data_IF_063691356482
#
_entry.id   IF_063691356482
#
_cell.length_a   1.000
_cell.length_b   1.000
_cell.length_c   1.000
_cell.angle_alpha   90.00
_cell.angle_beta   90.00
_cell.angle_gamma   90.00
#
_symmetry.space_group_name_H-M   'P 1'
#
loop_
_entity.id
_entity.type
_entity.pdbx_description
1 polymer ?
#
# COMPACT_ATOMS: atom_id res chain seq x y z
N UNK A 1 14.46 7.51 -8.14
CA UNK A 1 13.07 8.58 -8.20
C UNK A 1 12.39 8.03 -6.94
N UNK A 2 11.97 9.05 -5.89
CA UNK A 2 11.33 8.65 -4.99
C UNK A 2 9.93 9.32 -5.25
N UNK A 3 8.69 8.10 -4.99
CA UNK A 3 7.48 8.66 -5.46
C UNK A 3 7.11 9.04 -3.63
N UNK A 4 7.04 10.43 -3.82
CA UNK A 4 6.01 11.35 -3.25
C UNK A 4 4.71 11.04 -2.92
N UNK A 5 4.12 10.54 -1.82
CA UNK A 5 2.82 10.88 -1.09
C UNK A 5 1.83 11.62 -1.96
N UNK A 6 1.69 11.48 -2.83
CA UNK A 6 0.41 12.51 -3.19
C UNK A 6 -0.89 11.44 -4.25
N UNK A 7 -1.97 12.24 -3.17
CA UNK A 7 -2.92 12.72 -3.80
C UNK A 7 -3.85 13.30 -2.80
N UNK A 8 -3.12 14.45 -1.72
CA UNK A 8 -3.85 15.21 -1.20
C UNK A 8 -3.60 16.80 -1.32
N UNK A 9 -2.41 16.93 -1.91
CA UNK A 9 -2.03 18.52 -2.84
C UNK A 9 -2.88 19.64 -3.53
N UNK A 10 -3.66 18.79 -4.32
CA UNK A 10 -4.69 19.90 -4.90
C UNK A 10 -6.29 20.28 -4.46
N UNK A 11 -6.77 19.94 -3.10
CA UNK A 11 -7.62 20.78 -3.06
C UNK A 11 -7.60 21.48 -2.11
N UNK A 12 -6.69 22.11 -1.81
CA UNK A 12 -6.27 23.21 -0.77
C UNK A 12 -6.50 24.63 -1.16
N UNK A 13 -7.51 24.79 -2.42
CA UNK A 13 -7.82 26.00 -2.74
C UNK A 13 -9.14 26.58 -3.14
N UNK A 14 -10.04 25.78 -2.34
CA UNK A 14 -11.72 25.85 -2.35
C UNK A 14 -11.83 26.31 -0.88
N UNK A 15 -13.37 27.26 -0.99
CA UNK A 15 -14.07 27.21 0.12
C UNK A 15 -14.85 25.96 1.14
N UNK A 16 -13.83 25.29 1.31
CA UNK A 16 -14.81 24.20 2.34
C UNK A 16 -14.50 24.18 3.40
N UNK A 17 -15.68 23.67 3.79
CA UNK A 17 -16.63 23.88 4.90
C UNK A 17 -15.27 23.62 6.14
N UNK A 18 -15.61 24.15 7.11
CA UNK A 18 -15.23 23.84 8.76
C UNK A 18 -14.85 22.58 8.73
N UNK A 19 -15.62 21.37 8.69
CA UNK A 19 -15.19 20.32 8.90
C UNK A 19 -14.84 19.43 8.09
N UNK A 20 -14.27 19.48 6.72
CA UNK A 20 -13.44 19.65 5.87
C UNK A 20 -11.63 19.68 6.58
N UNK A 21 -11.91 21.11 7.08
CA UNK A 21 -10.82 21.69 6.69
C UNK A 21 -10.08 20.66 8.66
N UNK A 22 -11.44 20.87 9.28
CA UNK A 22 -10.82 19.72 10.44
C UNK A 22 -10.53 18.52 10.39
N UNK A 23 -10.47 17.80 9.26
CA UNK A 23 -9.98 16.42 8.97
C UNK A 23 -8.57 16.41 8.04
N UNK A 24 -8.15 17.48 7.64
CA UNK A 24 -6.94 17.68 6.77
C UNK A 24 -5.72 17.68 7.55
N UNK A 25 -5.37 18.19 8.99
CA UNK A 25 -4.53 18.01 9.54
C UNK A 25 -4.57 16.36 10.43
N UNK A 26 -5.52 15.91 10.72
CA UNK A 26 -5.13 14.69 11.42
C UNK A 26 -5.06 13.40 10.15
N UNK A 27 -5.20 13.70 9.09
CA UNK A 27 -4.51 12.72 7.61
C UNK A 27 -3.27 13.02 7.73
N UNK A 28 -2.24 13.82 7.35
CA UNK A 28 -1.36 13.69 7.23
C UNK A 28 -0.33 13.86 8.55
N UNK A 29 -0.69 14.11 10.22
CA UNK A 29 -0.83 13.78 11.21
C UNK A 29 -0.62 12.11 11.24
N UNK A 30 -1.20 11.60 10.97
CA UNK A 30 -1.35 10.14 11.51
C UNK A 30 -0.66 9.56 9.87
N UNK A 31 -0.56 9.63 8.82
CA UNK A 31 0.12 9.23 7.87
C UNK A 31 2.24 9.26 8.10
N UNK A 32 2.10 10.47 8.50
CA UNK A 32 3.53 11.02 9.14
C UNK A 32 3.88 10.82 10.35
N UNK A 33 3.11 10.20 10.99
CA UNK A 33 3.51 9.58 12.53
C UNK A 33 3.90 10.64 13.11
N UNK A 34 3.11 12.17 13.15
CA UNK A 34 3.00 12.89 14.20
C UNK A 34 4.14 13.78 13.88
N UNK A 35 4.98 13.54 12.56
CA UNK A 35 6.58 14.22 12.19
C UNK A 35 7.74 13.52 12.99
N UNK A 36 7.63 12.18 13.30
CA UNK A 36 8.41 12.00 14.06
C UNK A 36 9.84 12.06 13.39
N UNK A 37 10.69 12.30 13.27
CA UNK A 37 12.32 12.57 12.39
C UNK A 37 12.53 11.06 12.28
N UNK A 38 12.76 10.57 13.51
CA UNK A 38 13.20 8.98 13.68
C UNK A 38 12.23 8.10 12.57
N UNK A 39 11.06 8.06 12.63
CA UNK A 39 10.38 7.33 11.50
C UNK A 39 10.68 7.91 10.12
N UNK A 40 11.03 8.93 9.74
CA UNK A 40 11.23 9.68 8.11
C UNK A 40 10.20 10.07 7.70
N UNK A 41 8.81 9.86 7.86
CA UNK A 41 8.25 9.94 6.65
C UNK A 41 7.21 10.83 6.23
N UNK A 42 7.77 12.22 7.04
CA UNK A 42 7.62 13.46 7.31
C UNK A 42 8.21 13.98 6.25
N UNK A 43 7.79 14.99 5.58
CA UNK A 43 8.43 15.58 4.33
C UNK A 43 8.40 17.69 4.85
N UNK A 44 9.27 18.38 4.74
CA UNK A 44 9.27 19.92 5.18
C UNK A 44 7.98 19.98 4.93
N UNK A 45 7.16 20.07 4.01
CA UNK A 45 6.31 20.79 3.57
C UNK A 45 5.17 19.92 4.57
N UNK A 46 5.20 18.47 4.36
CA UNK A 46 3.75 18.00 5.41
C UNK A 46 4.51 18.99 6.88
N UNK A 47 5.25 19.11 7.04
CA UNK A 47 5.67 20.17 8.34
C UNK A 47 4.89 21.35 8.34
N UNK A 48 4.68 21.87 7.30
CA UNK A 48 4.60 23.71 6.88
C UNK A 48 2.95 23.06 6.55
N UNK A 49 2.85 22.74 6.35
CA UNK A 49 1.08 22.56 6.07
C UNK A 49 0.58 22.28 7.56
N UNK A 50 0.81 21.46 8.35
CA UNK A 50 0.26 21.10 9.82
C UNK A 50 0.22 22.42 10.35
N UNK A 51 1.61 22.87 10.33
CA UNK A 51 1.58 24.39 11.14
C UNK A 51 0.46 25.29 10.83
N UNK A 52 0.95 25.39 9.25
CA UNK A 52 -0.50 26.78 8.71
C UNK A 52 -1.89 26.03 8.97
N UNK A 53 -2.17 24.70 9.64
CA UNK A 53 -3.82 24.41 9.74
C UNK A 53 -3.88 25.12 11.31
N UNK A 54 -2.72 24.22 11.81
CA UNK A 54 -2.81 24.65 13.39
C UNK A 54 -2.89 26.10 13.88
N UNK A 55 -2.52 26.90 12.77
CA UNK A 55 -2.53 28.55 12.96
C UNK A 55 -3.52 28.64 13.00
N UNK A 56 -4.24 28.62 11.48
CA UNK A 56 -5.90 28.43 11.35
C UNK A 56 -7.01 28.35 12.69
N UNK A 57 -6.62 27.08 13.37
CA UNK A 57 -7.52 26.50 14.25
C UNK A 57 -7.03 26.26 15.52
N UNK A 58 -6.39 27.73 16.14
CA UNK A 58 -5.62 27.58 17.26
C UNK A 58 -6.59 27.05 18.08
N UNK A 59 -7.70 26.42 18.30
CA UNK A 59 -8.89 26.02 19.68
C UNK A 59 -9.27 24.68 19.38
N UNK A 60 -8.08 23.61 18.42
CA UNK A 60 -7.91 22.66 18.06
C UNK A 60 -6.73 21.88 19.39
N UNK A 61 -7.06 20.78 19.59
CA UNK A 61 -6.70 19.59 20.55
C UNK A 61 -5.30 19.68 20.11
N UNK A 62 -4.28 19.50 21.28
CA UNK A 62 -2.33 19.68 21.07
C UNK A 62 -2.84 18.70 19.60
N UNK A 63 -1.49 18.38 19.11
CA UNK A 63 -1.37 17.54 18.15
C UNK A 63 -0.89 16.38 18.35
N UNK A 64 -0.64 15.88 19.39
CA UNK A 64 -0.13 15.09 20.34
C UNK A 64 -1.35 14.20 20.98
N UNK A 65 -2.23 15.12 21.22
CA UNK A 65 -3.49 14.85 22.18
C UNK A 65 -4.63 13.80 20.30
N UNK A 66 -4.43 14.46 19.62
CA UNK A 66 -5.15 13.85 18.15
C UNK A 66 -4.31 12.54 17.52
N UNK A 67 -3.23 12.90 17.67
CA UNK A 67 -2.63 11.83 16.68
C UNK A 67 -2.64 10.42 17.73
N UNK A 68 -2.37 10.38 19.22
CA UNK A 68 -2.53 9.20 20.06
C UNK A 68 -4.26 8.83 19.92
N UNK A 69 -5.25 9.81 19.68
CA UNK A 69 -6.70 9.46 19.44
C UNK A 69 -6.57 8.74 18.40
N UNK A 70 -6.11 9.62 17.15
CA UNK A 70 -6.05 8.81 15.73
C UNK A 70 -5.43 7.36 15.95
N UNK A 71 -4.59 7.39 16.29
CA UNK A 71 -3.61 6.20 16.48
C UNK A 71 -4.42 4.59 17.10
N UNK A 72 -4.82 5.53 18.77
CA UNK A 72 -5.45 4.16 18.97
C UNK A 72 -6.98 3.60 18.38
N UNK A 73 -8.02 4.75 17.51
CA UNK A 73 -8.63 4.15 16.59
C UNK A 73 -8.32 3.50 15.55
N UNK A 74 -7.43 3.79 15.10
CA UNK A 74 -6.87 3.08 13.79
C UNK A 74 -6.71 1.28 14.03
N UNK A 75 -6.08 1.29 15.33
CA UNK A 75 -5.14 0.03 16.13
C UNK A 75 -6.71 -0.69 16.43
N UNK A 76 -7.61 0.04 17.11
CA UNK A 76 -8.89 -0.88 17.12
C UNK A 76 -9.07 -1.59 16.40
N UNK A 77 -9.75 -3.15 16.37
CA UNK A 77 -10.48 -3.70 15.95
C UNK A 77 -11.04 -4.30 17.10
N UNK A 78 -11.29 -4.11 17.36
CA UNK A 78 -12.43 -4.56 18.39
C UNK A 78 -13.60 -4.74 17.73
N UNK A 79 -14.87 -5.68 17.93
CA UNK A 79 -16.25 -5.55 17.24
C UNK A 79 -15.90 -6.28 15.82
N UNK A 80 -14.81 -6.36 15.10
CA UNK A 80 -14.74 -6.37 13.75
C UNK A 80 -14.65 -8.01 13.85
N UNK A 81 -15.34 -8.46 12.96
CA UNK A 81 -15.08 -9.67 12.12
C UNK A 81 -14.10 -10.17 11.18
N UNK A 82 -13.75 -11.10 11.30
CA UNK A 82 -12.05 -11.31 10.10
C UNK A 82 -11.97 -11.20 9.23
N UNK A 83 -13.56 -11.08 8.43
CA UNK A 83 -13.53 -10.27 7.29
C UNK A 83 -13.57 -9.09 7.35
N UNK A 84 -13.81 -8.25 8.22
CA UNK A 84 -13.48 -7.06 8.51
C UNK A 84 -12.71 -6.66 8.25
N UNK A 85 -11.57 -7.46 9.69
CA UNK A 85 -10.31 -6.94 9.70
C UNK A 85 -9.74 -7.38 8.06
N UNK A 86 -9.65 -8.11 7.25
CA UNK A 86 -8.92 -8.47 6.66
C UNK A 86 -9.48 -7.32 5.32
N UNK A 87 -10.62 -6.94 5.18
CA UNK A 87 -10.97 -5.12 4.07
C UNK A 87 -10.84 -4.62 4.47
N UNK A 88 -10.35 -4.31 6.16
CA UNK A 88 -10.76 -2.53 6.58
C UNK A 88 -9.09 -1.88 5.61
N UNK A 89 -8.16 -2.61 5.50
CA UNK A 89 -6.64 -2.02 4.85
C UNK A 89 -6.06 -3.60 4.27
N UNK A 90 -6.96 -3.43 2.96
CA UNK A 90 -6.69 -4.38 1.89
C UNK A 90 -6.17 -3.46 0.53
N UNK A 91 -4.98 -4.31 -0.13
CA UNK A 91 -4.91 -4.31 -1.45
C UNK A 91 -4.82 -5.41 -2.10
N UNK A 92 -5.16 -5.22 -3.51
CA UNK A 92 -5.04 -6.60 -4.67
C UNK A 92 -4.32 -6.82 -5.74
N UNK A 93 -3.47 -7.67 -6.55
CA UNK A 93 -2.94 -7.91 -7.43
C UNK A 93 -3.23 -8.71 -8.14
N UNK A 94 -3.26 -8.99 -9.64
CA UNK A 94 -3.92 -10.16 -9.93
C UNK A 94 -3.32 -10.00 -11.33
N UNK A 95 -2.87 -11.38 -11.83
CA UNK A 95 -1.87 -11.64 -13.26
C UNK A 95 -2.10 -13.01 -13.38
N UNK A 96 -2.84 -12.89 -14.91
CA UNK A 96 -3.34 -14.56 -15.61
C UNK A 96 -4.45 -14.71 -14.74
N UNK A 97 -5.65 -14.31 -14.48
CA UNK A 97 -6.47 -14.86 -13.24
C UNK A 97 -6.10 -15.07 -12.16
N UNK A 98 -5.04 -15.35 -11.55
CA UNK A 98 -4.42 -15.45 -9.93
C UNK A 98 -4.48 -13.83 -9.56
N UNK A 99 -5.19 -13.80 -8.46
CA UNK A 99 -5.44 -12.70 -7.49
C UNK A 99 -4.81 -13.03 -6.13
N UNK A 100 -3.82 -12.17 -5.45
CA UNK A 100 -3.44 -12.56 -4.40
C UNK A 100 -3.78 -11.08 -3.71
N UNK A 101 -4.07 -11.26 -2.54
CA UNK A 101 -4.98 -10.06 -1.29
C UNK A 101 -3.94 -10.06 -0.37
N UNK A 102 -3.60 -8.72 -0.30
CA UNK A 102 -2.62 -8.15 1.34
C UNK A 102 -3.21 -7.11 1.50
N UNK A 103 -3.40 -8.11 3.11
CA UNK A 103 -4.21 -7.03 4.05
C UNK A 103 -3.49 -6.99 5.01
N UNK A 104 -3.88 -5.60 5.68
CA UNK A 104 -2.95 -5.02 6.80
C UNK A 104 -4.09 -5.10 8.06
N UNK A 105 -3.14 -6.00 9.35
CA UNK A 105 -4.20 -6.09 10.05
C UNK A 105 -3.21 -5.24 11.54
N UNK A 106 -4.12 -4.81 12.64
CA UNK A 106 -3.56 -4.11 13.61
C UNK A 106 -3.71 -4.95 14.49
N UNK A 107 -3.17 -6.02 15.12
CA UNK A 107 -3.11 -6.92 15.88
C UNK A 107 -1.66 -7.45 16.31
N UNK A 108 -1.23 -8.87 17.15
CA UNK A 108 -0.48 -9.55 17.08
C UNK A 108 -1.16 -11.02 16.14
N UNK A 109 -0.11 -11.61 15.64
CA UNK A 109 -0.51 -12.71 14.62
C UNK A 109 -0.78 -13.76 15.41
N UNK A 110 -0.22 -13.56 16.41
CA UNK A 110 -0.96 -15.35 17.14
C UNK A 110 -2.17 -14.71 17.97
N UNK A 111 -2.47 -13.77 18.33
CA UNK A 111 -3.55 -13.34 18.35
C UNK A 111 -4.46 -13.89 17.12
N UNK A 112 -4.36 -13.21 16.09
CA UNK A 112 -4.83 -13.59 14.79
C UNK A 112 -5.26 -14.36 14.61
N UNK A 113 -4.00 -15.81 14.92
CA UNK A 113 -4.23 -17.05 14.25
C UNK A 113 -5.20 -17.69 15.17
N UNK A 114 -5.31 -17.81 16.76
CA UNK A 114 -6.38 -17.97 17.56
C UNK A 114 -7.66 -17.48 17.36
N UNK A 115 -7.63 -16.61 16.50
CA UNK A 115 -9.45 -16.49 16.64
C UNK A 115 -10.42 -17.52 16.10
N UNK A 116 -11.48 -17.27 16.78
CA UNK A 116 -12.61 -18.58 16.64
C UNK A 116 -13.27 -18.74 15.09
N UNK A 117 -13.11 -20.03 14.37
CA UNK A 117 -13.34 -20.32 13.14
C UNK A 117 -12.41 -19.61 11.82
N UNK A 118 -11.05 -19.08 12.33
CA UNK A 118 -10.43 -18.38 11.24
C UNK A 118 -9.91 -18.90 9.89
N UNK A 119 -10.04 -20.53 10.03
CA UNK A 119 -9.74 -20.82 9.02
C UNK A 119 -10.80 -20.94 7.78
N UNK A 120 -12.47 -21.19 8.14
CA UNK A 120 -13.22 -20.89 7.46
C UNK A 120 -13.15 -20.04 7.08
N UNK A 121 -13.31 -18.75 8.00
CA UNK A 121 -13.05 -17.54 7.66
C UNK A 121 -12.70 -16.97 6.66
N UNK A 122 -11.23 -17.67 6.07
CA UNK A 122 -10.53 -17.61 5.51
C UNK A 122 -10.36 -17.79 3.87
N UNK A 123 -10.90 -19.02 4.08
CA UNK A 123 -12.10 -19.69 3.08
C UNK A 123 -12.79 -18.52 2.47
N UNK A 124 -13.90 -18.42 3.82
CA UNK A 124 -15.16 -17.80 3.01
C UNK A 124 -14.37 -16.70 2.19
N UNK A 125 -13.69 -16.34 2.90
CA UNK A 125 -13.24 -14.75 2.29
C UNK A 125 -12.43 -15.06 1.12
N UNK A 126 -11.66 -15.87 1.08
CA UNK A 126 -11.03 -16.16 -0.24
C UNK A 126 -12.19 -16.23 -1.39
N UNK A 127 -12.93 -16.86 -1.10
CA UNK A 127 -14.11 -17.03 -2.44
C UNK A 127 -14.90 -16.05 -2.68
N UNK A 128 -15.23 -15.35 -1.52
CA UNK A 128 -16.62 -13.88 -1.53
C UNK A 128 -15.16 -13.08 -2.53
N UNK A 129 -14.20 -12.80 -2.28
CA UNK A 129 -13.40 -11.55 -2.70
C UNK A 129 -12.58 -12.82 -3.97
N UNK A 130 -12.88 -13.71 -4.70
CA UNK A 130 -12.20 -14.19 -5.16
C UNK A 130 -10.63 -14.30 -5.59
N UNK A 131 -9.92 -14.45 -4.54
CA UNK A 131 -8.73 -14.19 -4.11
C UNK A 131 -7.98 -15.80 -4.43
N UNK A 132 -7.24 -16.27 -4.51
CA UNK A 132 -6.03 -17.66 -4.30
C UNK A 132 -5.45 -17.23 -3.51
N UNK A 133 -4.82 -15.96 -3.03
CA UNK A 133 -3.71 -15.94 -2.27
C UNK A 133 -3.95 -15.17 -1.27
N UNK A 134 -4.07 -15.20 -0.02
CA UNK A 134 -4.66 -13.77 0.86
C UNK A 134 -2.57 -14.20 1.77
N UNK A 135 -2.22 -12.83 1.88
CA UNK A 135 -0.95 -12.49 2.10
C UNK A 135 -1.54 -11.34 3.47
N UNK A 136 -1.62 -11.54 5.00
CA UNK A 136 -1.55 -11.26 6.11
C UNK A 136 -0.32 -10.54 6.67
N UNK A 137 -0.62 -9.20 6.29
CA UNK A 137 0.33 -8.79 7.21
C UNK A 137 -0.23 -7.72 8.60
N UNK A 138 0.55 -8.28 9.56
CA UNK A 138 0.18 -7.75 10.88
C UNK A 138 0.80 -6.61 11.44
N UNK A 139 0.79 -5.70 12.04
CA UNK A 139 1.71 -4.91 13.14
C UNK A 139 0.74 -4.67 14.52
N UNK A 140 1.68 -4.25 15.55
CA UNK A 140 1.45 -3.82 16.66
C UNK A 140 2.38 -3.08 17.17
N UNK A 141 2.80 -2.79 18.28
CA UNK A 141 3.82 -2.42 19.30
C UNK A 141 4.34 -2.66 20.47
N UNK A 142 5.66 -3.64 20.58
CA UNK A 142 5.52 -4.08 21.91
C UNK A 142 5.70 -3.36 22.98
N UNK A 143 6.55 -3.54 24.13
CA UNK A 143 6.23 -2.60 25.37
C UNK A 143 7.43 -1.60 24.93
N UNK A 144 8.30 -1.50 24.31
CA UNK A 144 8.74 -0.02 23.93
C UNK A 144 8.54 0.59 23.35
N UNK A 145 7.05 0.09 22.44
CA UNK A 145 6.67 0.81 21.79
C UNK A 145 7.02 0.96 20.20
N UNK A 146 8.03 -0.06 19.82
CA UNK A 146 8.34 -0.55 18.57
C UNK A 146 7.55 -1.25 17.72
N UNK A 147 7.59 -1.13 16.68
CA UNK A 147 6.60 -1.65 15.59
C UNK A 147 6.92 -2.86 14.95
N UNK A 148 6.46 -3.87 15.53
CA UNK A 148 6.68 -5.34 15.23
C UNK A 148 5.71 -5.90 14.21
N UNK A 149 6.36 -6.31 13.32
CA UNK A 149 5.56 -6.99 11.87
C UNK A 149 5.49 -8.46 11.75
N UNK A 150 4.53 -8.93 11.42
CA UNK A 150 4.62 -10.25 10.64
C UNK A 150 3.78 -10.59 9.94
N UNK A 151 4.01 -11.68 9.40
CA UNK A 151 3.45 -11.80 8.20
C UNK A 151 2.65 -13.66 8.41
N UNK A 152 1.61 -13.48 7.17
CA UNK A 152 1.25 -14.99 7.24
C UNK A 152 0.34 -14.96 5.83
N UNK A 153 0.43 -16.42 5.18
CA UNK A 153 0.68 -16.83 3.74
C UNK A 153 -1.11 -17.53 4.16
N UNK A 154 -1.85 -17.35 3.67
CA UNK A 154 -2.85 -18.30 3.85
C UNK A 154 -3.27 -18.56 1.54
N UNK A 155 -2.90 -19.78 1.54
CA UNK A 155 -3.34 -20.79 0.01
C UNK A 155 -3.22 -22.18 0.12
N UNK A 156 -4.89 -22.30 0.01
CA UNK A 156 -4.62 -24.04 -0.97
C UNK A 156 -4.24 -24.46 -1.42
N UNK A 157 -3.32 -23.89 -2.76
CA UNK A 157 -2.90 -24.74 -3.62
C UNK A 157 -1.61 -24.03 -3.68
N UNK A 158 -0.99 -25.66 -3.34
CA UNK A 158 0.41 -25.84 -2.53
C UNK A 158 1.35 -25.14 -3.66
N UNK A 159 1.60 -25.27 -4.87
CA UNK A 159 2.79 -24.53 -6.11
C UNK A 159 3.03 -23.18 -5.99
N UNK A 160 1.90 -22.91 -5.78
CA UNK A 160 1.32 -21.11 -5.92
C UNK A 160 1.88 -20.51 -4.32
N UNK A 161 1.53 -21.28 -2.95
CA UNK A 161 2.03 -21.20 -1.87
C UNK A 161 3.65 -21.17 -1.86
N UNK A 162 4.23 -22.15 -2.11
CA UNK A 162 5.80 -22.66 -2.38
C UNK A 162 5.94 -21.69 -2.78
N UNK A 163 6.01 -20.79 -4.48
CA UNK A 163 6.49 -19.56 -4.92
C UNK A 163 6.24 -18.86 -4.29
N UNK A 164 5.22 -18.41 -3.42
CA UNK A 164 5.20 -16.95 -3.01
C UNK A 164 5.88 -17.14 -1.57
N UNK A 165 5.80 -17.95 -0.56
CA UNK A 165 6.68 -18.42 0.42
C UNK A 165 7.80 -17.96 0.15
N UNK A 166 8.40 -18.86 -1.10
CA UNK A 166 10.20 -19.25 -1.41
C UNK A 166 10.28 -17.35 -1.84
N UNK A 167 9.57 -16.67 -2.67
CA UNK A 167 10.28 -15.51 -3.28
C UNK A 167 10.48 -14.52 -1.89
N UNK A 168 8.99 -14.29 -1.34
CA UNK A 168 9.49 -13.84 0.33
C UNK A 168 10.79 -14.27 1.15
N UNK A 169 10.75 -15.05 1.04
CA UNK A 169 11.77 -15.58 2.08
C UNK A 169 13.78 -15.60 1.54
N UNK A 170 13.52 -15.32 0.00
CA UNK A 170 14.98 -14.98 -0.35
C UNK A 170 15.08 -13.80 -1.00
N UNK A 171 13.70 -13.02 -0.61
CA UNK A 171 13.75 -11.43 -1.36
C UNK A 171 15.19 -10.49 -0.92
N UNK A 172 15.85 -10.34 -1.49
CA UNK A 172 17.15 -9.10 -1.42
C UNK A 172 16.84 -7.72 -1.12
N UNK A 173 15.58 -7.58 -2.57
CA UNK A 173 15.24 -5.99 -2.57
C UNK A 173 13.83 -5.75 -2.89
N UNK A 174 12.86 -5.92 -1.65
CA UNK A 174 13.45 -5.71 -0.32
C UNK A 174 13.34 -6.23 0.64
N UNK A 175 14.62 -7.01 1.07
CA UNK A 175 15.06 -8.20 2.36
C UNK A 175 14.32 -7.41 3.37
N UNK A 176 13.21 -8.92 3.98
CA UNK A 176 12.12 -9.58 4.65
C UNK A 176 12.46 -9.87 5.62
N UNK A 177 13.97 -10.40 6.09
CA UNK A 177 14.32 -10.86 6.93
C UNK A 177 13.31 -11.91 7.80
N UNK A 178 12.74 -12.89 7.15
CA UNK A 178 11.95 -13.83 7.30
C UNK A 178 12.43 -14.82 8.72
N UNK A 179 11.61 -15.08 9.43
CA UNK A 179 11.63 -16.01 10.39
C UNK A 179 10.33 -17.21 10.43
N UNK A 180 10.63 -18.42 10.01
CA UNK A 180 9.28 -19.18 10.21
C UNK A 180 8.73 -18.65 11.89
N UNK A 181 7.39 -18.88 11.47
CA UNK A 181 6.74 -19.11 13.37
C UNK A 181 5.32 -20.18 12.93
N UNK A 182 5.39 -20.31 14.20
CA UNK A 182 4.19 -21.63 14.13
C UNK A 182 2.90 -21.57 13.70
N UNK A 183 2.33 -22.86 12.75
CA UNK A 183 1.25 -22.22 12.27
C UNK A 183 0.73 -23.94 12.50
N UNK A 184 -0.76 -23.96 12.32
CA UNK A 184 -1.28 -25.44 12.96
C UNK A 184 -2.14 -25.91 11.68
N UNK A 185 -1.83 -25.35 10.19
CA UNK A 185 -3.02 -25.67 9.70
C UNK A 185 -1.98 -25.42 8.08
N UNK A 186 -2.48 -26.53 7.53
CA UNK A 186 -1.49 -27.07 6.02
C UNK A 186 -1.27 -26.15 4.90
N UNK A 187 -2.61 -24.99 4.88
CA UNK A 187 -2.46 -24.37 3.67
C UNK A 187 -1.81 -22.61 3.88
N UNK A 188 -1.28 -22.68 5.44
CA UNK A 188 -0.85 -20.95 6.63
C UNK A 188 0.16 -21.60 6.48
N UNK A 189 0.49 -20.76 6.14
CA UNK A 189 2.54 -20.10 6.56
C UNK A 189 2.72 -18.88 7.40
N UNK A 190 3.04 -19.19 8.45
CA UNK A 190 3.38 -18.06 9.26
C UNK A 190 4.70 -17.65 9.15
N UNK A 191 5.22 -16.42 9.63
CA UNK A 191 6.49 -15.39 9.93
C UNK A 191 6.77 -14.50 11.13
N UNK A 192 7.49 -14.09 11.61
CA UNK A 192 8.26 -12.77 11.95
C UNK A 192 8.72 -12.43 11.00
N UNK A 193 8.68 -11.21 10.32
CA UNK A 193 9.24 -10.34 9.70
C UNK A 193 10.37 -8.86 10.34
N UNK A 194 11.80 -9.64 10.22
CA UNK A 194 12.52 -9.25 11.14
C UNK A 194 12.90 -7.62 10.38
N UNK A 195 12.23 -7.17 9.05
CA UNK A 195 12.87 -5.95 8.64
C UNK A 195 11.27 -5.16 8.80
N UNK A 196 11.03 -4.65 10.20
CA UNK A 196 10.15 -3.75 10.18
C UNK A 196 9.66 -2.51 9.16
N UNK A 197 10.66 -2.29 8.50
CA UNK A 197 10.43 -1.49 7.63
C UNK A 197 10.00 -1.44 6.22
N UNK A 198 9.74 -3.12 5.72
CA UNK A 198 8.73 -3.43 4.81
C UNK A 198 7.33 -3.52 5.16
N UNK A 199 6.76 -2.45 4.70
CA UNK A 199 5.18 -2.64 4.68
C UNK A 199 4.72 -3.07 3.37
N UNK A 200 3.23 -3.13 3.35
CA UNK A 200 2.50 -3.83 2.17
C UNK A 200 2.87 -2.70 0.66
N UNK A 201 3.13 -1.47 1.26
CA UNK A 201 4.08 -0.79 -0.30
C UNK A 201 5.19 -1.23 -0.85
N UNK A 202 6.22 -1.83 -0.39
CA UNK A 202 6.99 -2.31 -0.76
C UNK A 202 6.76 -3.92 -0.51
N UNK A 203 5.90 -4.52 0.13
CA UNK A 203 5.49 -5.93 -0.65
C UNK A 203 4.98 -6.33 -2.25
N UNK A 204 4.02 -5.21 -2.06
CA UNK A 204 3.16 -5.20 -3.61
C UNK A 204 3.43 -5.48 -4.82
N UNK A 205 5.07 -4.75 -4.96
CA UNK A 205 5.86 -4.65 -6.32
C UNK A 205 6.55 -5.89 -6.74
N UNK A 206 6.72 -6.71 -4.85
CA UNK A 206 7.77 -8.09 -5.15
C UNK A 206 7.18 -9.18 -5.23
N UNK A 207 5.15 -9.18 -4.59
CA UNK A 207 4.93 -9.87 -4.93
C UNK A 207 3.87 -10.23 -7.17
N UNK A 208 3.78 -8.89 -6.92
CA UNK A 208 3.49 -8.11 -8.53
C UNK A 208 4.72 -9.08 -9.95
N UNK A 209 5.67 -8.64 -9.43
CA UNK A 209 6.93 -9.41 -10.32
C UNK A 209 7.10 -10.82 -10.00
N UNK A 210 6.81 -11.16 -8.76
CA UNK A 210 6.43 -12.76 -8.70
C UNK A 210 5.90 -13.72 -9.38
N UNK A 211 4.91 -13.02 -9.13
CA UNK A 211 3.52 -13.62 -10.17
C UNK A 211 3.70 -13.57 -12.03
N UNK A 212 4.32 -12.35 -11.88
CA UNK A 212 4.55 -12.05 -13.66
C UNK A 212 5.97 -13.26 -13.94
N UNK A 213 6.94 -13.57 -13.34
CA UNK A 213 7.97 -14.76 -13.47
C UNK A 213 7.66 -16.18 -13.56
N UNK A 214 6.54 -16.12 -12.37
CA UNK A 214 5.89 -17.89 -12.36
C UNK A 214 5.28 -18.19 -13.66
N UNK A 215 4.21 -17.24 -14.17
CA UNK A 215 3.63 -17.45 -15.03
C UNK A 215 4.47 -17.64 -16.55
N UNK A 216 5.28 -16.53 -16.68
CA UNK A 216 6.19 -16.83 -17.62
C UNK A 216 7.57 -17.92 -18.21
N UNK A 217 7.66 -18.05 -16.59
CA UNK A 217 8.05 -19.62 -16.60
C UNK A 217 7.24 -20.71 -17.46
N UNK A 218 5.81 -21.27 -17.17
CA UNK A 218 5.12 -21.83 -17.43
C UNK A 218 4.65 -21.67 -18.43
N UNK A 219 4.68 -20.92 -19.47
CA UNK A 219 4.63 -20.60 -21.28
C UNK A 219 5.97 -21.01 -22.23
N UNK A 220 6.78 -21.28 -21.50
CA UNK A 220 8.21 -22.02 -22.43
C UNK A 220 8.17 -23.82 -22.38
N UNK A 221 7.81 -24.20 -23.45
CA UNK A 221 7.87 -25.73 -23.52
C UNK A 221 8.31 -26.49 -23.03
N UNK A 222 8.39 -27.13 -22.55
CA UNK A 222 9.32 -28.06 -21.97
C UNK A 222 9.86 -28.96 -23.08
N UNK A 223 10.99 -27.79 -23.92
CA UNK A 223 11.99 -28.65 -24.58
C UNK A 223 12.96 -29.37 -24.05
N UNK A 224 13.61 -30.52 -23.97
CA UNK A 224 14.49 -31.72 -23.70
C UNK A 224 15.74 -30.84 -24.31
N UNK A 225 16.87 -31.29 -23.56
CA UNK A 225 18.02 -30.46 -23.86
C UNK A 225 18.91 -31.69 -24.61
N UNK A 226 19.96 -31.72 -25.88
CA UNK A 226 20.84 -32.09 -27.01
C UNK A 226 21.25 -31.03 -27.12
N UNK A 227 22.97 -31.33 -26.30
CA UNK A 227 23.93 -31.75 -26.63
C UNK A 227 24.50 -30.80 -27.75
N UNK A 228 26.29 -30.32 -27.57
CA UNK A 228 27.10 -30.09 -28.19
C UNK A 228 27.25 -28.49 -29.19
N UNK A 229 28.25 -27.74 -29.36
CA UNK A 229 29.76 -28.03 -28.52
C UNK A 229 30.18 -26.41 -29.23
N UNK A 230 31.40 -26.06 -28.70
CA UNK A 230 32.57 -25.02 -29.50
C UNK A 230 32.28 -23.99 -29.20
N UNK A 231 33.40 -23.55 -28.02
CA UNK A 231 33.92 -21.93 -27.86
C UNK A 231 35.41 -21.83 -29.49
N UNK A 232 34.95 -20.81 -29.95
CA UNK A 232 35.88 -20.23 -30.53
C UNK A 232 36.29 -18.64 -30.64
N UNK A 233 36.81 -18.41 -30.46
CA UNK A 233 37.91 -17.17 -30.46
C UNK A 233 38.19 -16.03 -30.90
N UNK A 234 38.01 -15.16 -31.21
CA UNK A 234 39.48 -13.55 -32.28
C UNK A 234 38.88 -12.89 -32.88
N UNK A 235 39.09 -11.73 -33.03
CA UNK A 235 39.83 -10.46 -33.49
C UNK A 235 39.31 -10.11 -34.56
N UNK A 236 39.20 -8.91 -35.45
CA UNK A 236 40.49 -7.80 -35.27
C UNK A 236 40.11 -6.64 -35.80
N UNK A 237 40.56 -5.55 -35.64
CA UNK A 237 40.69 -3.77 -36.08
C UNK A 237 39.99 -3.43 -35.74
N UNK A 238 40.23 -1.89 -35.01
CA UNK A 238 41.01 -1.03 -35.41
C UNK A 238 40.13 0.07 -36.56
N UNK A 239 40.40 1.21 -35.87
CA UNK A 239 41.06 2.79 -35.46
C UNK A 239 40.78 3.80 -35.78
N UNK A 240 41.06 4.32 -34.27
CA UNK A 240 41.12 6.26 -34.67
C UNK A 240 39.57 7.45 -34.95
N UNK A 241 39.86 8.42 -33.67
CA UNK A 241 40.83 9.28 -33.45
C UNK A 241 40.79 10.67 -32.47
N UNK A 242 41.62 10.75 -31.72
CA UNK A 242 41.76 11.34 -30.87
C UNK A 242 41.98 12.80 -30.93
N UNK A 243 41.91 13.69 -29.96
CA UNK A 243 42.36 15.14 -30.10
C UNK A 243 41.50 16.39 -29.15
N UNK A 244 41.53 16.37 -27.53
CA UNK A 244 41.94 17.92 -27.19
C UNK A 244 41.11 19.35 -27.66
N UNK A 245 40.26 19.31 -26.72
CA UNK A 245 40.81 20.38 -25.51
C UNK A 245 39.47 21.45 -25.18
N UNK A 246 39.57 22.34 -23.98
CA UNK A 246 39.35 23.47 -23.68
C UNK A 246 37.81 23.82 -23.14
N UNK A 247 37.65 23.64 -21.69
CA UNK A 247 37.00 24.58 -20.69
C UNK A 247 37.08 26.46 -20.89
N UNK A 248 36.32 27.53 -21.33
CA UNK A 248 36.25 28.01 -20.02
C UNK A 248 34.87 28.91 -20.26
N UNK A 249 34.11 28.59 -19.08
CA UNK A 249 33.21 29.92 -18.11
C UNK A 249 31.99 30.26 -18.72
N UNK A 250 31.21 30.28 -17.44
CA UNK A 250 30.06 31.05 -17.26
C UNK A 250 28.97 31.47 -18.18
N UNK A 251 27.80 31.17 -16.93
CA UNK A 251 26.46 31.81 -16.99
C UNK A 251 25.20 31.24 -17.41
N UNK A 252 23.96 31.26 -16.94
CA UNK A 252 22.59 31.51 -16.96
C UNK A 252 21.35 30.56 -17.17
N UNK A 253 20.89 30.57 -16.40
CA UNK A 253 19.42 30.35 -16.67
C UNK A 253 18.86 28.86 -16.63
N UNK A 254 17.96 28.18 -15.77
CA UNK A 254 17.18 27.00 -15.53
C UNK A 254 16.10 27.59 -16.96
N UNK A 255 16.03 26.12 -17.50
CA UNK A 255 14.93 26.37 -18.16
C UNK A 255 14.86 24.29 -18.60
N UNK A 256 13.57 23.65 -18.07
CA UNK A 256 13.16 22.52 -17.87
C UNK A 256 12.61 22.08 -19.16
N UNK A 257 13.09 21.00 -20.08
CA UNK A 257 12.32 20.83 -21.23
C UNK A 257 10.97 20.51 -21.46
N UNK A 258 10.40 20.92 -22.47
CA UNK A 258 9.38 20.23 -22.49
C UNK A 258 8.93 18.86 -22.18
N UNK A 259 7.79 18.05 -21.68
CA UNK A 259 7.19 17.04 -21.73
C UNK A 259 6.20 16.64 -23.29
N UNK A 260 6.82 15.12 -23.32
CA UNK A 260 6.41 14.98 -24.67
C UNK A 260 4.74 14.97 -24.24
N UNK A 261 3.82 15.14 -25.26
CA UNK A 261 2.28 15.37 -25.11
C UNK A 261 2.14 13.86 -24.60
N UNK A 262 0.75 13.08 -24.02
CA UNK A 262 0.52 12.11 -23.42
C UNK A 262 0.00 11.38 -24.21
N UNK A 263 0.48 10.38 -24.92
CA UNK A 263 -0.32 9.06 -26.17
C UNK A 263 -1.68 9.27 -25.75
N UNK A 264 -2.98 9.64 -26.89
CA UNK A 264 -3.92 9.17 -26.55
C UNK A 264 -4.71 7.88 -27.28
N UNK A 265 -5.38 7.24 -26.86
CA UNK A 265 -5.84 6.17 -27.73
C UNK A 265 -7.36 5.85 -26.91
N UNK A 266 -8.17 6.10 -27.34
CA UNK A 266 -9.12 4.89 -28.22
C UNK A 266 -10.42 4.61 -26.72
N UNK A 267 -11.72 6.34 -26.94
CA UNK A 267 -12.80 5.37 -26.83
C UNK A 267 -13.47 4.53 -25.85
N UNK A 268 -13.93 5.22 -24.95
CA UNK A 268 -14.62 4.87 -23.89
C UNK A 268 -16.15 6.50 -24.13
N UNK A 269 -17.03 5.50 -24.44
CA UNK A 269 -18.56 6.17 -25.29
C UNK A 269 -19.36 7.29 -24.50
N UNK A 270 -18.88 6.85 -22.95
CA UNK A 270 -19.39 8.66 -22.57
C UNK A 270 -18.88 8.35 -21.19
N UNK A 271 -17.14 9.78 -20.98
CA UNK A 271 -16.92 9.68 -19.53
C UNK A 271 -18.14 10.41 -19.09
N UNK A 272 -18.44 10.28 -17.52
CA UNK A 272 -19.48 10.53 -16.51
C UNK A 272 -18.53 11.84 -16.32
N UNK A 273 -17.70 12.55 -16.53
CA UNK A 273 -17.35 13.74 -16.55
C UNK A 273 -17.89 14.50 -17.92
N UNK A 274 -18.11 14.05 -18.62
CA UNK A 274 -18.38 14.68 -20.17
C UNK A 274 -19.60 15.82 -19.80
N UNK A 275 -20.41 15.47 -18.78
CA UNK A 275 -21.11 16.78 -18.15
C UNK A 275 -20.63 17.59 -17.39
N UNK A 276 -19.85 17.42 -17.18
CA UNK A 276 -19.14 18.57 -16.17
C UNK A 276 -18.53 17.55 -14.40
N UNK A 277 -18.07 18.53 -13.99
CA UNK A 277 -17.49 18.06 -12.51
C UNK A 277 -19.36 17.82 -12.05
N UNK A 278 -19.87 16.98 -11.07
CA UNK A 278 -21.30 17.54 -10.51
C UNK A 278 -21.33 18.29 -9.61
N UNK A 279 -22.00 19.37 -9.92
CA UNK A 279 -21.83 20.85 -8.61
C UNK A 279 -22.42 20.88 -7.62
N UNK A 280 -21.36 19.76 -6.60
CA UNK A 280 -21.32 19.65 -5.19
C UNK A 280 -20.75 20.75 -4.51
N UNK A 281 -22.23 21.54 -4.04
CA UNK A 281 -22.20 22.75 -2.97
C UNK A 281 -22.23 22.06 -1.80
N UNK A 282 -21.23 22.74 -1.15
CA UNK A 282 -21.24 22.73 0.33
C UNK A 282 -22.69 22.23 1.03
N UNK A 283 -23.84 22.79 0.69
CA UNK A 283 -25.33 22.13 1.09
C UNK A 283 -25.47 20.84 0.68
N UNK A 284 -25.01 20.21 -0.08
CA UNK A 284 -25.45 18.71 -0.98
C UNK A 284 -24.94 18.06 -0.55
N UNK A 285 -23.60 18.35 0.47
CA UNK A 285 -22.73 17.23 1.12
C UNK A 285 -23.03 17.57 2.30
N UNK A 286 -22.94 18.58 3.13
CA UNK A 286 -23.94 18.74 4.15
C UNK A 286 -25.31 18.04 4.43
N UNK A 287 -26.04 18.02 3.60
CA UNK A 287 -27.43 16.99 3.42
C UNK A 287 -27.49 15.91 3.60
N UNK A 288 -26.63 15.01 2.44
CA UNK A 288 -26.14 13.92 2.73
C UNK A 288 -25.44 12.97 3.74
N UNK A 289 -24.60 14.06 4.38
CA UNK A 289 -24.01 13.84 5.90
C UNK A 289 -25.61 13.77 7.30
N UNK A 290 -25.99 14.46 6.53
CA UNK A 290 -26.98 14.84 7.62
C UNK A 290 -28.13 13.75 7.69
N UNK A 291 -27.89 13.25 6.59
CA UNK A 291 -29.13 12.45 6.28
C UNK A 291 -28.45 11.03 6.65
N UNK A 292 -27.08 10.66 6.65
CA UNK A 292 -26.10 9.41 7.15
C UNK A 292 -26.25 9.42 8.38
N UNK A 293 -26.24 10.39 9.09
CA UNK A 293 -26.31 10.63 10.71
C UNK A 293 -27.27 10.29 11.03
N UNK A 294 -28.92 10.95 10.72
CA UNK A 294 -30.20 10.38 10.67
C UNK A 294 -30.13 9.20 10.12
N UNK A 295 -30.16 8.75 9.00
CA UNK A 295 -30.23 7.07 8.87
C UNK A 295 -29.51 6.18 9.71
N UNK A 296 -28.51 6.19 10.44
CA UNK A 296 -27.88 5.58 11.68
C UNK A 296 -28.37 5.83 12.79
N UNK A 297 -29.26 6.78 13.37
CA UNK A 297 -29.82 7.44 14.80
C UNK A 297 -31.20 6.31 14.57
N UNK A 298 -31.83 6.48 13.28
CA UNK A 298 -33.04 5.71 13.16
C UNK A 298 -32.93 4.06 13.18
N UNK A 299 -32.04 3.34 12.40
CA UNK A 299 -31.27 2.23 12.33
C UNK A 299 -31.08 1.63 14.25
N UNK A 300 -30.43 2.72 15.11
CA UNK A 300 -30.25 2.65 17.00
C UNK A 300 -31.45 2.33 17.28
N UNK A 301 -32.17 3.23 16.68
CA UNK A 301 -33.89 3.33 17.33
C UNK A 301 -34.99 2.26 17.45
N UNK A 302 -34.81 1.45 16.04
CA UNK A 302 -35.37 0.01 15.73
C UNK A 302 -34.90 -1.20 16.25
N UNK A 303 -33.19 -1.18 16.81
CA UNK A 303 -33.18 -2.25 17.62
C UNK A 303 -33.02 -2.07 19.13
N UNK A 304 -33.78 -1.53 19.55
CA UNK A 304 -33.99 -1.17 20.62
C UNK A 304 -35.93 -1.37 20.99
N UNK A 305 -36.09 -2.02 20.24
CA UNK A 305 -37.75 -2.22 20.19
C UNK A 305 -38.26 -3.36 20.26
#
# INVERSE_FOLDING_TARGET
>A
MRLTSMPCTRLANSPLSLLTIMSYPRTIILDCVNMDLKVGKATAKDSKYVEKLEALFPDLPRRNDIFDSLQKAKFDISGLTTEQMLRKDQKTISRQGTKVAISAIYMDLEAFLQRSDLIADLHAFCQAHNCDVLVTMTIFFNTHNEPVRQLAIFCPHAALRMMICGVLEHSHSPSLKLTPAPSTHPHLQAYLQGNTQVSRKKLLPLLQEALSAYFDSMKIPSGQPETEAVCRELADKELDRAGNSLVPGLSQDEEEPPLPPTPMNSLVDECPLDQGLPKLSAEVIFEKCSQISQSQSTAASLSKK
#
